data_IF_988995903348
#
_entry.id   IF_988995903348
#
_cell.length_a   1.000
_cell.length_b   1.000
_cell.length_c   1.000
_cell.angle_alpha   90.00
_cell.angle_beta   90.00
_cell.angle_gamma   90.00
#
_symmetry.space_group_name_H-M   'P 1'
#
loop_
_entity.id
_entity.type
_entity.pdbx_description
1 polymer ?
#
# COMPACT_ATOMS: atom_id res chain seq x y z
N UNK A 1 -23.45 7.68 -8.79
CA UNK A 1 -22.35 7.53 -8.03
C UNK A 1 -21.20 7.11 -8.92
N UNK A 2 -20.09 7.47 -8.23
CA UNK A 2 -19.09 7.56 -9.09
C UNK A 2 -18.33 5.94 -8.64
N UNK A 3 -17.86 4.66 -9.26
CA UNK A 3 -17.36 3.61 -8.72
C UNK A 3 -16.49 3.89 -7.44
N UNK A 4 -16.50 3.14 -6.45
CA UNK A 4 -15.04 3.09 -5.34
C UNK A 4 -14.59 2.33 -5.60
N UNK A 5 -13.18 3.06 -5.94
CA UNK A 5 -11.38 2.08 -5.86
C UNK A 5 -11.41 1.48 -4.93
N UNK A 6 -11.67 0.23 -4.59
CA UNK A 6 -10.95 -0.60 -3.56
C UNK A 6 -9.49 -0.76 -3.57
N UNK A 7 -8.44 -0.33 -2.53
CA UNK A 7 -6.80 -0.77 -2.53
C UNK A 7 -6.87 -2.01 -1.82
N UNK A 8 -6.44 -2.57 -2.76
CA UNK A 8 -5.92 -4.20 -2.65
C UNK A 8 -4.54 -4.26 -2.13
N UNK A 9 -4.14 -5.45 -0.99
CA UNK A 9 -3.03 -5.35 -0.53
C UNK A 9 -1.74 -5.41 -1.76
N UNK A 10 -2.39 -5.79 -2.81
CA UNK A 10 -1.08 -5.67 -4.05
C UNK A 10 -0.79 -4.53 -4.33
N UNK A 11 -1.69 -3.51 -4.41
CA UNK A 11 -1.41 -2.21 -4.34
C UNK A 11 -0.86 -1.38 -3.08
N UNK A 12 -1.35 -1.93 -2.28
CA UNK A 12 -0.82 -1.60 -0.76
C UNK A 12 0.62 -1.51 -0.27
N UNK A 13 1.31 -2.79 -0.68
CA UNK A 13 2.39 -3.10 -0.64
C UNK A 13 3.34 -2.57 -1.32
N UNK A 14 2.90 -2.01 -2.55
CA UNK A 14 3.48 -1.79 -3.94
C UNK A 14 3.53 0.06 -3.11
N UNK A 15 2.87 0.38 -2.62
CA UNK A 15 2.27 2.01 -2.32
C UNK A 15 3.54 2.46 -1.18
N UNK A 16 3.47 1.01 0.08
CA UNK A 16 4.15 1.34 1.12
C UNK A 16 5.64 0.92 0.97
N UNK A 17 5.98 0.41 -0.62
CA UNK A 17 7.41 0.32 -1.00
C UNK A 17 7.79 -0.77 -0.02
N UNK A 18 7.03 -2.10 0.11
CA UNK A 18 7.36 -3.35 0.89
C UNK A 18 8.58 -4.33 0.01
N UNK A 19 9.83 -4.17 0.63
CA UNK A 19 10.77 -4.73 0.30
C UNK A 19 10.08 -6.35 -0.17
N UNK A 20 10.65 -7.09 -1.30
CA UNK A 20 10.99 -8.22 -1.78
C UNK A 20 8.98 -8.16 -2.66
N UNK A 21 7.98 -7.74 -1.44
CA UNK A 21 6.51 -7.37 -2.38
C UNK A 21 6.66 -6.78 -3.63
N UNK A 22 7.12 -5.46 -3.34
CA UNK A 22 7.24 -3.95 -4.33
C UNK A 22 7.96 -4.39 -5.90
N UNK A 23 7.46 -4.19 -6.68
CA UNK A 23 7.93 -4.04 -8.29
C UNK A 23 7.71 -3.42 -8.85
N UNK A 24 6.73 -2.43 -8.79
CA UNK A 24 5.85 -1.24 -9.28
C UNK A 24 6.24 -0.05 -8.91
N UNK A 25 6.11 -0.24 -7.56
CA UNK A 25 6.26 1.51 -6.85
C UNK A 25 5.90 2.31 -7.01
N UNK A 26 6.62 2.93 -8.00
CA UNK A 26 6.94 4.39 -8.89
C UNK A 26 5.65 4.06 -9.47
N UNK A 27 5.38 3.63 -10.43
CA UNK A 27 3.95 3.39 -11.50
C UNK A 27 2.91 3.00 -10.47
N UNK A 28 2.95 2.17 -9.29
CA UNK A 28 1.62 2.36 -8.65
C UNK A 28 1.14 4.03 -8.07
N UNK A 29 2.57 4.69 -7.65
CA UNK A 29 1.99 5.56 -7.38
C UNK A 29 1.65 7.00 -8.52
N UNK A 30 2.07 6.38 -9.64
CA UNK A 30 1.88 7.35 -10.67
C UNK A 30 0.04 7.28 -11.27
N UNK A 31 -0.05 6.01 -11.14
CA UNK A 31 -1.50 5.48 -11.13
C UNK A 31 -2.48 5.95 -9.82
N UNK A 32 -2.08 6.12 -8.72
CA UNK A 32 -2.64 6.69 -7.81
C UNK A 32 -3.04 7.88 -7.54
N UNK A 33 -1.82 8.65 -7.89
CA UNK A 33 -1.99 9.93 -8.15
C UNK A 33 -3.29 10.76 -9.24
N UNK A 34 -2.93 9.83 -10.47
CA UNK A 34 -3.88 10.20 -11.31
C UNK A 34 -5.87 9.83 -11.14
N UNK A 35 -5.61 9.01 -10.25
CA UNK A 35 -7.26 8.32 -9.23
C UNK A 35 -7.71 9.60 -8.49
N UNK A 36 -6.55 10.02 -7.99
CA UNK A 36 -6.64 11.36 -6.86
C UNK A 36 -7.38 12.29 -7.45
N UNK A 37 -6.42 12.58 -9.09
CA UNK A 37 -6.92 13.63 -9.51
C UNK A 37 -7.95 13.68 -10.52
N UNK A 38 -8.43 12.64 -10.81
CA UNK A 38 -9.70 12.46 -11.33
C UNK A 38 -11.18 12.22 -9.89
N UNK A 39 -10.86 12.65 -8.75
CA UNK A 39 -11.59 12.48 -7.70
C UNK A 39 -12.24 11.27 -7.60
N UNK A 40 -11.46 10.30 -7.79
CA UNK A 40 -12.03 8.70 -7.39
C UNK A 40 -12.70 8.61 -6.02
N UNK A 41 -13.30 7.78 -5.74
CA UNK A 41 -13.47 7.74 -4.10
C UNK A 41 -12.58 6.29 -3.94
N UNK A 42 -11.32 6.69 -3.22
CA UNK A 42 -10.47 5.65 -2.64
C UNK A 42 -10.75 4.64 -1.25
N UNK A 43 -11.06 3.56 -1.10
CA UNK A 43 -11.68 2.68 -0.18
C UNK A 43 -10.16 1.63 0.31
N UNK A 44 -9.91 2.38 0.96
CA UNK A 44 -8.59 1.19 1.99
C UNK A 44 -9.23 0.00 3.08
N UNK A 45 -9.91 -1.34 2.50
CA UNK A 45 -10.61 -2.23 3.29
C UNK A 45 -9.35 -2.48 4.68
N UNK A 46 -10.40 -2.55 5.52
CA UNK A 46 -9.52 -3.32 7.01
C UNK A 46 -8.77 -4.36 6.68
N UNK A 47 -9.29 -5.20 5.51
CA UNK A 47 -8.54 -6.67 5.88
C UNK A 47 -7.08 -6.35 4.44
N UNK A 48 -6.83 -5.56 3.63
CA UNK A 48 -5.68 -5.14 3.46
C UNK A 48 -4.40 -4.68 4.60
N UNK A 49 -5.32 -3.85 5.56
CA UNK A 49 -4.13 -3.09 6.67
C UNK A 49 -3.77 -4.26 7.47
N UNK A 50 -4.60 -5.40 7.51
CA UNK A 50 -4.24 -6.33 8.31
C UNK A 50 -3.14 -7.16 7.55
N UNK A 51 -3.58 -7.57 6.28
CA UNK A 51 -2.88 -8.54 5.53
C UNK A 51 -1.42 -8.09 5.27
N UNK A 52 -1.47 -6.29 4.70
CA UNK A 52 0.13 -6.10 4.52
C UNK A 52 0.51 -5.76 6.12
N UNK A 53 0.11 -5.72 7.03
CA UNK A 53 1.29 -6.21 8.20
C UNK A 53 1.46 -7.22 8.54
N UNK A 54 1.08 -8.77 8.13
CA UNK A 54 1.22 -9.83 8.02
C UNK A 54 2.22 -9.71 6.89
N UNK A 55 2.41 -9.38 5.70
CA UNK A 55 3.68 -9.06 5.14
C UNK A 55 4.60 -8.43 5.29
N UNK A 56 4.47 -7.15 6.09
CA UNK A 56 5.51 -6.55 6.37
C UNK A 56 6.20 -7.50 7.70
N UNK A 57 5.36 -8.12 9.12
CA UNK A 57 5.90 -8.86 9.41
C UNK A 57 6.87 -10.12 8.75
N UNK A 58 6.47 -10.90 7.30
CA UNK A 58 7.43 -11.62 7.09
C UNK A 58 8.39 -11.74 6.05
N UNK A 59 8.19 -9.81 6.13
CA UNK A 59 9.97 -9.43 5.51
C UNK A 59 10.74 -10.06 6.32
N UNK A 60 12.00 -10.64 5.69
CA UNK A 60 13.48 -11.21 5.83
C UNK A 60 14.34 -10.29 6.94
N UNK A 61 14.53 -9.29 6.60
CA UNK A 61 15.58 -8.38 7.77
C UNK A 61 14.53 -7.63 8.81
N UNK A 62 14.69 -7.36 9.98
CA UNK A 62 14.67 -6.99 10.64
C UNK A 62 14.29 -5.14 10.60
N UNK A 63 15.74 -4.98 10.14
CA UNK A 63 16.03 -3.24 9.65
C UNK A 63 14.36 -2.69 8.60
N UNK A 64 14.91 -3.78 7.82
CA UNK A 64 13.85 -3.69 6.78
C UNK A 64 12.25 -3.38 6.74
N UNK A 65 11.63 -4.42 8.31
CA UNK A 65 10.70 -4.58 8.63
C UNK A 65 10.16 -3.10 9.44
N UNK A 66 11.59 -2.71 9.98
CA UNK A 66 10.79 -1.62 11.35
C UNK A 66 10.59 -0.16 10.36
N UNK A 67 11.77 0.12 9.12
CA UNK A 67 11.46 1.33 8.65
C UNK A 67 10.10 1.11 7.70
N UNK A 68 9.61 -0.29 7.29
CA UNK A 68 8.07 -0.59 6.34
C UNK A 68 7.30 -0.09 7.56
N UNK A 69 7.19 -0.82 8.77
CA UNK A 69 6.06 -0.57 9.41
C UNK A 69 6.33 1.09 10.15
N UNK A 70 6.88 1.79 10.26
CA UNK A 70 7.18 3.22 10.24
C UNK A 70 6.24 4.14 9.00
N UNK A 71 6.61 3.46 7.88
CA UNK A 71 6.09 3.83 6.72
C UNK A 71 4.34 3.90 6.89
N UNK A 72 4.36 2.85 7.33
CA UNK A 72 2.58 2.28 7.39
C UNK A 72 1.77 3.18 7.99
N UNK A 73 2.16 3.11 9.29
CA UNK A 73 1.78 4.27 10.65
C UNK A 73 1.54 5.47 9.97
N UNK A 74 2.55 5.96 9.51
CA UNK A 74 2.46 7.31 9.07
C UNK A 74 1.31 7.81 8.04
N UNK A 75 1.37 6.51 7.11
CA UNK A 75 0.08 6.40 5.81
C UNK A 75 -1.41 6.00 6.21
N UNK A 76 -1.14 5.70 7.17
CA UNK A 76 -2.85 4.93 7.64
C UNK A 76 -2.81 5.59 9.27
#
# INVERSE_FOLDING_TARGET
MTAVCLIDTSVFVEILNVPIKAQQHIETLRQLEQRILAGESLFLPMATILETGNHIGQNGDGGARRKCAERFVRQV
#
